data_IF_735469661441
#
_entry.id   IF_735469661441
#
_cell.length_a   1.000
_cell.length_b   1.000
_cell.length_c   1.000
_cell.angle_alpha   90.00
_cell.angle_beta   90.00
_cell.angle_gamma   90.00
#
_symmetry.space_group_name_H-M   'P 1'
#
loop_
_entity.id
_entity.type
_entity.pdbx_description
1 polymer ?
#
# COMPACT_ATOMS: atom_id res chain seq x y z
N UNK A 1 10.96 13.66 15.11
CA UNK A 1 9.93 13.91 13.86
C UNK A 1 8.65 14.00 14.39
N UNK A 2 7.74 15.12 13.87
CA UNK A 2 6.31 14.85 13.71
C UNK A 2 5.60 13.58 13.23
N UNK A 3 5.12 12.34 14.71
CA UNK A 3 4.18 11.37 13.70
C UNK A 3 3.45 12.21 12.82
N UNK A 4 2.69 11.19 11.44
CA UNK A 4 1.93 11.81 10.62
C UNK A 4 0.71 11.95 11.64
N UNK A 5 -0.13 12.78 11.30
CA UNK A 5 -1.28 12.79 12.08
C UNK A 5 -2.14 11.45 11.31
N UNK A 6 -2.79 10.94 11.67
CA UNK A 6 -3.75 9.56 11.23
C UNK A 6 -4.33 11.01 10.71
N UNK A 7 -4.63 10.41 9.10
CA UNK A 7 -5.39 11.02 8.52
C UNK A 7 -6.91 10.08 8.94
N UNK A 8 -7.95 10.64 9.91
CA UNK A 8 -9.12 10.38 10.08
C UNK A 8 -10.10 10.32 8.60
N UNK A 9 -9.84 8.84 8.61
CA UNK A 9 -10.34 8.49 6.92
C UNK A 9 -11.52 9.34 6.10
N UNK A 10 -11.56 10.29 5.43
CA UNK A 10 -12.31 11.00 4.55
C UNK A 10 -12.33 9.70 3.54
N UNK A 11 -13.49 9.07 3.47
CA UNK A 11 -13.49 7.80 2.71
C UNK A 11 -13.73 7.94 0.89
N UNK A 12 -12.62 7.56 0.37
CA UNK A 12 -12.84 8.03 -0.70
C UNK A 12 -14.18 7.43 -1.39
N UNK A 13 -14.27 8.25 -2.25
CA UNK A 13 -15.45 8.01 -3.55
C UNK A 13 -15.43 6.83 -4.04
N UNK A 14 -16.63 5.81 -3.47
CA UNK A 14 -16.31 4.24 -4.27
C UNK A 14 -16.38 4.25 -6.06
N UNK A 15 -16.09 5.69 -5.95
CA UNK A 15 -16.15 5.93 -7.92
C UNK A 15 -14.99 4.89 -8.23
N UNK A 16 -14.90 3.84 -8.97
CA UNK A 16 -14.44 3.16 -10.03
C UNK A 16 -14.16 4.67 -11.09
N UNK A 17 -12.59 4.38 -11.41
CA UNK A 17 -12.25 5.20 -12.50
C UNK A 17 -13.23 5.20 -13.99
N UNK A 18 -13.35 6.17 -14.33
CA UNK A 18 -14.12 6.07 -15.84
C UNK A 18 -13.45 5.28 -16.73
N UNK A 19 -12.06 5.19 -16.41
CA UNK A 19 -11.29 4.01 -17.44
C UNK A 19 -11.59 2.86 -17.61
N UNK A 20 -12.73 2.22 -16.48
CA UNK A 20 -12.84 0.54 -16.51
C UNK A 20 -14.42 0.71 -17.40
N UNK A 21 -15.40 2.05 -17.69
CA UNK A 21 -16.47 1.88 -17.69
C UNK A 21 -16.72 2.89 -19.45
N UNK A 22 -16.31 3.13 -20.05
CA UNK A 22 -15.56 4.24 -21.05
C UNK A 22 -15.85 3.40 -22.68
N UNK A 23 -15.68 2.55 -22.18
CA UNK A 23 -15.79 1.65 -23.64
C UNK A 23 -14.56 1.30 -24.62
N UNK A 24 -13.24 1.95 -24.25
CA UNK A 24 -12.16 1.85 -24.52
C UNK A 24 -11.50 0.96 -24.38
N UNK A 25 -10.10 0.32 -24.95
CA UNK A 25 -9.63 -0.82 -24.53
C UNK A 25 -8.48 -0.01 -23.42
N UNK A 26 -8.79 -0.86 -21.95
CA UNK A 26 -7.99 -1.21 -21.03
C UNK A 26 -6.23 -1.06 -21.57
N UNK A 27 -5.64 -0.26 -20.27
CA UNK A 27 -3.93 -0.84 -20.16
C UNK A 27 -3.81 -2.04 -20.49
N UNK A 28 -2.80 -2.35 -21.28
CA UNK A 28 -1.92 -3.72 -21.31
C UNK A 28 -1.37 -3.76 -20.05
N UNK A 29 -0.82 -2.97 -19.33
CA UNK A 29 0.10 -3.13 -18.51
C UNK A 29 -0.02 -1.91 -17.31
N UNK A 30 -0.07 -2.78 -15.89
CA UNK A 30 -0.12 -1.42 -14.67
C UNK A 30 1.20 -1.39 -14.59
N UNK A 31 1.67 -0.44 -13.96
CA UNK A 31 3.07 -0.29 -13.38
C UNK A 31 3.11 0.52 -11.92
N UNK A 32 3.26 0.23 -10.72
CA UNK A 32 3.58 1.01 -9.46
C UNK A 32 4.72 0.84 -8.88
N UNK A 33 5.03 2.24 -8.32
CA UNK A 33 6.27 2.50 -7.87
C UNK A 33 5.97 1.99 -6.47
N UNK A 34 6.87 1.67 -5.37
CA UNK A 34 7.28 1.00 -4.00
C UNK A 34 6.53 1.87 -3.02
N UNK A 35 7.94 2.67 -2.52
CA UNK A 35 7.67 3.73 -1.58
C UNK A 35 6.42 4.53 -1.26
N UNK A 36 5.75 4.98 -0.69
CA UNK A 36 4.84 5.64 -1.28
C UNK A 36 4.13 5.28 -1.87
N UNK A 37 3.67 4.15 -2.36
CA UNK A 37 2.93 3.65 -3.55
C UNK A 37 2.11 2.36 -2.86
N UNK A 38 2.78 1.96 -2.82
CA UNK A 38 2.31 0.79 -1.95
C UNK A 38 2.15 -0.08 -0.59
N UNK A 39 2.67 1.06 0.10
CA UNK A 39 3.27 1.44 1.33
C UNK A 39 3.52 2.47 2.10
N UNK A 40 3.40 2.82 3.01
CA UNK A 40 3.45 4.33 3.70
C UNK A 40 5.11 4.67 4.56
N UNK A 41 5.83 4.31 3.78
CA UNK A 41 7.69 4.30 3.99
C UNK A 41 8.34 4.43 3.02
N UNK A 42 9.54 4.82 3.46
CA UNK A 42 10.66 4.64 2.33
C UNK A 42 11.09 2.90 2.69
N UNK A 43 11.91 2.03 1.99
CA UNK A 43 12.18 0.58 2.95
C UNK A 43 13.47 1.26 3.35
N UNK A 44 14.45 1.84 2.71
CA UNK A 44 16.00 1.92 2.64
C UNK A 44 15.90 2.56 3.89
N UNK A 45 15.16 3.20 4.62
CA UNK A 45 15.49 4.29 5.99
C UNK A 45 14.82 4.25 7.23
N UNK A 46 13.88 3.70 7.17
CA UNK A 46 12.49 3.44 8.00
C UNK A 46 12.73 1.94 8.62
N UNK A 47 12.91 0.73 7.78
CA UNK A 47 13.25 -0.27 8.28
C UNK A 47 14.27 -1.01 8.44
N UNK A 48 14.52 -1.25 9.54
CA UNK A 48 15.47 -1.57 9.78
C UNK A 48 15.82 -3.57 9.91
N UNK A 49 16.28 -3.78 8.60
CA UNK A 49 16.61 -5.46 8.16
C UNK A 49 17.25 -6.57 9.25
N UNK A 50 17.26 -7.80 9.86
CA UNK A 50 16.04 -8.53 8.50
C UNK A 50 14.67 -8.38 8.91
N UNK A 51 13.99 -8.34 7.69
CA UNK A 51 12.17 -8.15 7.85
C UNK A 51 11.61 -9.91 7.96
N UNK A 52 10.59 -10.14 8.95
CA UNK A 52 10.50 -11.51 8.99
C UNK A 52 8.74 -11.23 8.74
N UNK A 53 8.06 -11.75 8.11
CA UNK A 53 6.21 -11.93 7.87
C UNK A 53 5.93 -12.56 9.09
N UNK A 54 4.26 -11.98 9.17
CA UNK A 54 3.82 -11.95 10.51
C UNK A 54 2.52 -13.00 10.12
N UNK A 55 2.15 -13.99 10.98
CA UNK A 55 1.34 -15.07 10.53
C UNK A 55 0.14 -13.91 10.30
N UNK A 56 -1.12 -14.33 8.98
CA UNK A 56 -1.94 -14.06 8.22
C UNK A 56 -1.32 -13.21 7.19
N UNK A 57 -0.41 -13.30 6.76
CA UNK A 57 0.28 -12.55 5.23
C UNK A 57 -0.32 -10.90 5.15
N UNK A 58 0.42 -10.06 4.18
CA UNK A 58 0.42 -8.59 4.59
C UNK A 58 1.13 -7.88 5.32
N UNK A 59 1.72 -8.17 6.29
CA UNK A 59 2.68 -7.37 7.37
C UNK A 59 3.97 -7.89 7.44
N UNK A 60 4.86 -7.37 8.02
CA UNK A 60 6.13 -7.94 8.27
C UNK A 60 6.37 -7.03 9.47
N UNK A 61 7.78 -8.01 9.90
CA UNK A 61 7.95 -6.93 11.31
C UNK A 61 9.74 -7.33 11.10
N UNK A 62 10.15 -5.77 11.24
CA UNK A 62 12.14 -5.75 11.30
C UNK A 62 12.40 -6.59 12.54
N UNK A 63 13.59 -6.20 12.70
CA UNK A 63 14.56 -6.60 13.43
C UNK A 63 14.38 -6.37 14.44
N UNK A 64 13.77 -4.77 15.25
CA UNK A 64 13.43 -4.49 16.71
C UNK A 64 11.89 -4.94 17.20
N UNK A 65 11.29 -5.46 15.89
CA UNK A 65 10.05 -5.68 16.20
C UNK A 65 8.69 -4.77 15.80
N UNK A 66 9.48 -3.70 14.92
CA UNK A 66 8.25 -2.41 14.38
C UNK A 66 7.58 -3.24 13.35
N UNK A 67 6.13 -2.98 13.11
CA UNK A 67 5.78 -3.33 12.43
C UNK A 67 5.54 -3.05 11.18
N UNK A 68 5.66 -3.46 9.46
CA UNK A 68 5.34 -2.43 8.58
C UNK A 68 4.39 -3.18 7.55
N UNK A 69 3.79 -3.05 6.73
CA UNK A 69 2.33 -3.21 5.90
C UNK A 69 2.05 -2.68 4.92
N UNK A 70 1.34 -2.92 3.68
CA UNK A 70 0.88 -2.01 2.52
C UNK A 70 -0.12 -0.98 3.24
N UNK A 71 -0.71 -0.18 2.47
CA UNK A 71 -1.75 0.39 2.49
C UNK A 71 -3.47 -0.37 2.54
N UNK A 72 -4.44 0.05 3.08
CA UNK A 72 -5.29 -0.98 3.50
C UNK A 72 -6.23 -1.43 2.06
N UNK A 73 -5.66 -0.68 1.09
CA UNK A 73 -6.60 -0.43 -0.22
C UNK A 73 -5.99 -1.63 -0.98
N UNK A 74 -4.47 -1.77 -1.00
CA UNK A 74 -3.58 -2.38 -1.79
C UNK A 74 -4.15 -4.04 -2.24
N UNK A 75 -4.64 -5.03 -1.18
CA UNK A 75 -5.48 -6.11 -1.36
C UNK A 75 -6.51 -6.16 -2.50
N UNK A 76 -7.16 -4.86 -2.51
CA UNK A 76 -8.86 -4.89 -3.51
C UNK A 76 -7.86 -4.56 -4.82
N UNK A 77 -6.89 -3.88 -4.62
CA UNK A 77 -6.61 -2.67 -6.42
C UNK A 77 -5.73 -4.24 -6.83
N UNK A 78 -5.06 -4.87 -5.99
CA UNK A 78 -4.09 -6.05 -6.78
C UNK A 78 -5.04 -7.40 -6.65
N UNK A 79 -5.89 -7.69 -6.00
CA UNK A 79 -6.56 -9.18 -5.72
C UNK A 79 -7.61 -9.71 -6.49
N UNK A 80 -7.80 -8.75 -7.45
CA UNK A 80 -8.86 -9.44 -8.41
C UNK A 80 -10.58 -10.12 -7.72
#
# INVERSE_FOLDING_TARGET
MPRPKSLAGKQPSSAEPETFSDGLPLPKLFVFDLDYTLWPFWVDCHVSPPIKAVQGGGKVRDRYGEGFGFYDEVGVVLGG
#
